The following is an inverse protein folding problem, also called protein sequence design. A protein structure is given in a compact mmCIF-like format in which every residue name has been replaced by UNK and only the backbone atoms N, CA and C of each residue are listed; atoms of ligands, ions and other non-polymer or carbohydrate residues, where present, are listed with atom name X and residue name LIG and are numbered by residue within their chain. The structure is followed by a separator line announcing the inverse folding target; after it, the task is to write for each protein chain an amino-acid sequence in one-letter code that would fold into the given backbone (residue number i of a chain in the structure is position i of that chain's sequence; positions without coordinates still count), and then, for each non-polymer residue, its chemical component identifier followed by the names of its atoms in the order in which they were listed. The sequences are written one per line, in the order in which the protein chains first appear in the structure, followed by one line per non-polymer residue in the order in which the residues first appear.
data_IF_525828676827
#
_entry.id   IF_525828676827
#
_cell.length_a   1.000
_cell.length_b   1.000
_cell.length_c   1.000
_cell.angle_alpha   90.00
_cell.angle_beta   90.00
_cell.angle_gamma   90.00
#
_symmetry.space_group_name_H-M   'P 1'
#
loop_
_entity.id
_entity.type
_entity.pdbx_description
1 polymer ?
#
# COMPACT_ATOMS: atom_id res chain seq x y z
N UNK A 1 7.28 8.27 1.02
CA UNK A 1 7.30 6.78 0.73
C UNK A 1 5.66 6.57 0.51
N UNK A 2 5.39 6.17 -0.66
CA UNK A 2 4.25 5.78 -1.59
C UNK A 2 3.48 4.34 -0.35
N UNK A 3 3.84 4.30 0.54
CA UNK A 3 3.78 3.31 1.12
C UNK A 3 2.55 3.16 2.63
N UNK A 4 1.76 2.73 2.57
CA UNK A 4 0.69 2.72 3.95
C UNK A 4 1.48 2.28 5.16
N UNK A 5 2.68 2.33 5.70
CA UNK A 5 3.70 2.64 6.46
C UNK A 5 3.58 1.00 6.93
N UNK A 6 2.84 -0.25 6.13
CA UNK A 6 2.91 -1.83 6.18
C UNK A 6 4.84 -2.15 6.11
N UNK A 7 4.66 -2.64 7.16
CA UNK A 7 6.10 -3.50 7.49
C UNK A 7 6.58 -4.67 6.68
N UNK A 8 5.69 -5.57 7.64
CA UNK A 8 5.82 -6.91 7.47
C UNK A 8 4.06 -7.78 7.43
N UNK A 9 3.74 -8.98 6.99
CA UNK A 9 2.65 -9.93 7.70
C UNK A 9 3.35 -11.19 7.54
N UNK A 10 3.20 -11.73 8.42
CA UNK A 10 3.08 -13.14 8.77
C UNK A 10 2.29 -14.09 8.31
N UNK A 11 1.45 -15.34 7.99
CA UNK A 11 0.56 -15.79 7.43
C UNK A 11 0.94 -17.30 7.71
N UNK A 12 0.35 -18.59 7.86
CA UNK A 12 1.22 -19.74 7.98
C UNK A 12 1.58 -20.27 6.69
N UNK A 13 2.87 -20.76 6.62
CA UNK A 13 3.33 -21.37 5.72
C UNK A 13 4.26 -20.13 4.92
N UNK A 14 4.19 -19.03 5.59
CA UNK A 14 5.40 -17.94 5.03
C UNK A 14 6.58 -17.98 5.95
N UNK A 15 7.36 -17.74 4.60
CA UNK A 15 9.19 -18.08 4.90
C UNK A 15 9.51 -16.21 4.93
N UNK A 16 10.88 -16.11 5.66
CA UNK A 16 11.28 -14.82 5.49
C UNK A 16 11.74 -14.93 4.09
N UNK A 17 11.73 -13.75 3.41
CA UNK A 17 12.61 -13.47 2.31
C UNK A 17 13.69 -12.53 2.49
N UNK A 18 15.00 -12.84 2.16
CA UNK A 18 15.74 -11.88 2.20
C UNK A 18 15.30 -10.76 0.88
N UNK A 19 15.51 -9.04 1.42
CA UNK A 19 15.57 -8.74 0.08
C UNK A 19 17.24 -8.54 -1.11
N UNK A 20 16.88 -8.65 -2.02
CA UNK A 20 17.88 -8.34 -2.92
C UNK A 20 19.11 -7.40 -2.38
N UNK A 21 20.45 -7.35 -2.98
CA UNK A 21 21.23 -6.57 -2.41
C UNK A 21 20.79 -5.24 -2.82
N UNK A 22 21.22 -3.99 -2.20
CA UNK A 22 21.00 -2.75 -2.23
C UNK A 22 19.53 -2.65 -2.13
N UNK A 23 18.71 -3.78 -2.10
CA UNK A 23 17.24 -3.29 -1.21
C UNK A 23 17.55 -3.04 0.19
N UNK A 24 16.43 -2.08 0.62
CA UNK A 24 16.10 -1.91 2.05
C UNK A 24 14.43 -1.11 1.73
N UNK A 25 13.69 -1.35 3.07
CA UNK A 25 12.79 -1.18 3.38
C UNK A 25 13.23 0.09 4.13
N UNK A 26 12.57 1.17 4.51
CA UNK A 26 12.60 2.60 5.27
C UNK A 26 12.12 2.63 6.23
N UNK A 27 12.62 2.91 7.93
CA UNK A 27 11.94 2.72 8.84
C UNK A 27 12.49 4.10 9.45
N UNK A 28 11.35 5.37 9.26
CA UNK A 28 11.94 6.64 9.91
C UNK A 28 11.92 6.43 11.67
N UNK A 29 13.23 7.40 11.98
CA UNK A 29 13.63 7.06 13.03
C UNK A 29 12.17 7.93 14.04
N UNK A 30 11.93 6.89 14.82
CA UNK A 30 10.91 7.42 15.98
C UNK A 30 9.67 7.24 15.61
N UNK A 31 9.49 5.79 14.40
CA UNK A 31 8.11 5.14 14.36
C UNK A 31 8.16 4.26 15.61
N UNK A 32 6.96 4.25 15.62
CA UNK A 32 5.95 2.94 16.68
C UNK A 32 5.62 1.87 15.80
N UNK A 33 5.92 0.70 16.39
CA UNK A 33 5.53 -0.25 15.95
C UNK A 33 4.03 -0.67 16.53
N UNK A 34 3.06 -1.15 14.90
CA UNK A 34 1.83 -1.87 15.53
C UNK A 34 1.52 -2.67 14.88
N UNK A 35 1.22 -3.73 16.27
CA UNK A 35 1.05 -5.18 15.63
C UNK A 35 -0.47 -5.52 15.90
N UNK A 36 -1.14 -5.73 14.52
CA UNK A 36 -2.17 -6.17 14.32
C UNK A 36 -2.33 -7.75 14.60
N UNK A 37 -2.85 -8.86 15.66
CA UNK A 37 -3.12 -9.98 15.76
C UNK A 37 -4.36 -10.27 15.86
N UNK A 38 -4.53 -11.34 14.65
CA UNK A 38 -5.60 -12.08 14.02
C UNK A 38 -5.67 -13.64 14.74
N UNK A 39 -6.29 -14.31 15.85
CA UNK A 39 -6.01 -15.32 16.40
C UNK A 39 -7.51 -16.00 16.46
N UNK A 40 -7.52 -17.59 16.15
CA UNK A 40 -8.61 -18.37 15.89
C UNK A 40 -8.51 -19.09 17.61
N UNK A 41 -9.73 -18.56 18.07
CA UNK A 41 -9.96 -19.15 19.29
C UNK A 41 -10.17 -21.23 19.32
N UNK A 42 -8.93 -21.55 20.29
CA UNK A 42 -9.22 -23.18 20.33
C UNK A 42 -9.86 -23.68 21.90
N UNK A 43 -10.62 -22.63 22.41
CA UNK A 43 -11.63 -23.09 23.72
C UNK A 43 -10.30 -23.31 24.76
N UNK A 44 -8.84 -23.13 24.39
CA UNK A 44 -8.09 -22.99 26.07
C UNK A 44 -7.52 -21.80 26.06
N UNK A 45 -7.38 -21.14 27.01
CA UNK A 45 -6.16 -20.33 27.61
C UNK A 45 -5.28 -20.51 27.21
N UNK A 46 -4.66 -19.27 26.66
CA UNK A 46 -3.43 -19.37 25.78
C UNK A 46 -1.92 -18.06 25.84
N UNK A 47 -0.87 -18.57 25.81
CA UNK A 47 -0.52 -16.63 25.75
C UNK A 47 0.62 -17.40 24.49
N UNK A 48 0.52 -16.09 23.82
CA UNK A 48 1.14 -15.43 22.66
C UNK A 48 2.52 -14.12 22.98
N UNK A 49 3.52 -14.24 22.45
CA UNK A 49 4.93 -13.77 22.39
C UNK A 49 5.22 -13.29 21.18
N UNK A 50 4.45 -12.55 20.32
CA UNK A 50 4.84 -12.38 18.99
C UNK A 50 6.10 -11.13 19.41
N UNK A 51 7.60 -11.41 18.03
CA UNK A 51 8.47 -10.71 17.78
C UNK A 51 8.73 -10.16 16.67
N UNK A 52 9.46 -9.20 16.49
CA UNK A 52 9.98 -8.71 14.70
C UNK A 52 11.49 -9.03 15.10
N UNK A 53 11.94 -9.43 14.04
CA UNK A 53 13.41 -9.34 13.78
C UNK A 53 13.73 -8.45 12.94
N UNK A 54 14.29 -7.53 12.93
CA UNK A 54 14.83 -6.20 11.93
C UNK A 54 16.41 -6.96 11.87
N UNK A 55 17.07 -6.81 10.56
CA UNK A 55 18.49 -6.44 10.11
C UNK A 55 18.67 -5.56 8.86
N UNK A 56 19.31 -4.44 9.98
CA UNK A 56 19.67 -3.35 9.36
C UNK A 56 20.91 -3.05 8.53
N UNK A 57 20.73 -2.29 7.33
CA UNK A 57 21.42 -2.24 6.35
C UNK A 57 22.43 -0.96 6.66
N UNK A 58 23.66 -0.69 6.57
CA UNK A 58 24.21 0.85 6.24
C UNK A 58 23.55 1.43 5.07
N UNK A 59 23.28 2.59 5.43
CA UNK A 59 22.52 3.52 3.97
C UNK A 59 22.91 3.71 2.99
N UNK A 60 24.20 3.51 3.45
CA UNK A 60 25.23 4.10 1.69
C UNK A 60 25.36 2.85 1.13
N UNK A 61 24.49 1.56 1.59
CA UNK A 61 24.96 0.28 1.06
C UNK A 61 23.19 -0.22 0.07
N UNK A 62 22.57 0.78 0.31
CA UNK A 62 20.76 0.48 -0.17
C UNK A 62 20.88 1.57 -1.13
N UNK A 63 20.57 1.46 -2.48
CA UNK A 63 20.28 2.29 -3.60
C UNK A 63 18.80 2.02 -3.90
N UNK A 64 18.19 1.01 -3.45
CA UNK A 64 16.44 0.61 -3.61
C UNK A 64 15.84 0.81 -2.66
N UNK A 65 14.48 1.31 -2.32
CA UNK A 65 13.58 1.51 -1.69
C UNK A 65 12.33 0.65 -1.60
N UNK A 66 12.39 -0.38 -0.78
CA UNK A 66 11.19 -1.09 -1.03
C UNK A 66 10.13 -0.64 -0.38
N UNK A 67 8.78 -0.68 -0.76
CA UNK A 67 7.19 -0.43 -0.33
C UNK A 67 6.48 -1.44 -0.69
N UNK A 68 5.18 -1.49 -0.01
CA UNK A 68 4.44 -2.33 -0.13
C UNK A 68 2.66 -1.72 -1.22
N UNK A 69 2.32 -2.07 -1.64
CA UNK A 69 0.88 -1.49 -2.51
C UNK A 69 -0.05 -2.48 -2.12
N UNK A 70 -1.13 -2.00 -1.92
CA UNK A 70 -2.18 -2.88 -1.85
C UNK A 70 -3.51 -2.92 -2.52
N UNK A 71 -4.31 -3.27 -3.48
CA UNK A 71 -5.15 -3.50 -3.85
C UNK A 71 -6.74 -4.25 -3.00
N UNK A 72 -7.51 -3.64 -3.31
CA UNK A 72 -8.65 -4.55 -1.85
C UNK A 72 -9.85 -3.97 -2.44
N UNK A 73 -10.91 -4.57 -2.89
CA UNK A 73 -12.11 -4.41 -2.95
C UNK A 73 -13.00 -4.76 -1.67
N UNK A 74 -14.08 -4.07 -0.98
CA UNK A 74 -14.65 -4.50 0.46
C UNK A 74 -15.83 -4.12 0.28
N UNK A 75 -16.55 -4.19 -1.23
CA UNK A 75 -17.46 -3.46 -1.04
C UNK A 75 -18.28 -4.83 -2.43
N UNK A 76 -18.36 -5.72 -1.71
CA UNK A 76 -19.38 -7.34 -2.14
C UNK A 76 -20.13 -7.92 -1.35
N UNK A 77 -20.30 -8.94 -2.01
CA UNK A 77 -21.61 -10.06 -1.20
C UNK A 77 -21.54 -11.06 -2.09
N UNK A 78 -21.22 -12.38 -1.05
CA UNK A 78 -21.12 -13.73 -1.76
C UNK A 78 -22.25 -13.88 -1.69
N UNK A 79 -23.34 -14.48 -2.34
CA UNK A 79 -24.28 -14.80 -2.65
C UNK A 79 -24.30 -16.53 -1.08
N UNK A 80 -25.29 -16.92 -0.40
CA UNK A 80 -25.38 -18.44 -0.56
C UNK A 80 -25.29 -19.67 -1.32
N UNK A 81 -24.58 -20.40 -1.15
CA UNK A 81 -24.19 -21.28 -2.29
C UNK A 81 -24.10 -21.25 -3.09
N UNK A 82 -23.26 -19.97 -3.89
CA UNK A 82 -22.45 -19.51 -4.71
C UNK A 82 -21.22 -20.67 -4.72
N UNK A 83 -21.00 -21.12 -5.74
CA UNK A 83 -20.06 -22.43 -6.02
C UNK A 83 -18.69 -21.03 -6.64
N UNK A 84 -18.57 -20.34 -7.20
CA UNK A 84 -17.70 -19.55 -7.61
C UNK A 84 -18.07 -17.93 -8.19
N UNK A 85 -18.80 -17.39 -6.99
CA UNK A 85 -18.72 -16.17 -6.83
C UNK A 85 -17.34 -14.77 -7.33
N UNK A 86 -17.33 -14.15 -8.69
CA UNK A 86 -16.15 -13.20 -8.66
C UNK A 86 -16.31 -11.89 -7.84
N UNK A 87 -14.96 -11.66 -7.70
CA UNK A 87 -14.97 -9.90 -6.89
C UNK A 87 -13.47 -9.58 -7.59
N UNK A 88 -13.48 -8.38 -8.27
CA UNK A 88 -12.91 -7.45 -8.67
C UNK A 88 -12.42 -6.60 -7.93
N UNK A 89 -11.25 -6.06 -8.31
CA UNK A 89 -10.98 -4.91 -7.79
C UNK A 89 -9.32 -4.17 -8.61
N UNK A 90 -9.02 -2.68 -8.87
CA UNK A 90 -8.13 -2.74 -9.19
C UNK A 90 -6.86 -2.08 -8.24
N UNK A 91 -5.66 -2.19 -8.95
CA UNK A 91 -4.49 -1.08 -7.80
C UNK A 91 -5.26 0.41 -8.43
N UNK A 92 -5.22 0.93 -7.17
CA UNK A 92 -5.30 2.59 -7.38
C UNK A 92 -4.54 3.52 -7.69
N UNK A 93 -3.29 3.00 -7.39
CA UNK A 93 -2.12 3.73 -7.85
C UNK A 93 -0.60 3.08 -8.48
N UNK A 94 -0.86 3.44 -9.38
CA UNK A 94 0.83 2.40 -10.01
C UNK A 94 2.18 3.70 -10.01
N UNK A 95 3.30 3.70 -8.90
CA UNK A 95 4.04 4.86 -8.96
C UNK A 95 5.32 4.53 -10.65
N UNK A 96 5.12 5.14 -11.40
CA UNK A 96 6.13 5.09 -12.82
C UNK A 96 7.30 4.49 -12.85
N UNK A 97 7.75 5.52 -11.73
CA UNK A 97 9.48 4.86 -11.18
C UNK A 97 9.59 3.82 -10.46
N UNK A 98 8.75 2.76 -10.43
CA UNK A 98 9.08 1.57 -9.68
C UNK A 98 8.89 0.22 -10.26
N UNK A 99 9.25 -0.63 -9.46
CA UNK A 99 9.58 -2.04 -10.47
C UNK A 99 8.77 -2.75 -9.06
N UNK A 100 7.75 -3.89 -9.86
CA UNK A 100 7.07 -5.00 -9.16
C UNK A 100 7.96 -5.98 -8.87
N UNK A 101 7.76 -6.33 -7.44
CA UNK A 101 9.03 -7.47 -6.96
C UNK A 101 8.33 -8.86 -6.91
N UNK A 102 6.93 -8.73 -6.21
CA UNK A 102 6.07 -9.81 -5.56
C UNK A 102 4.81 -9.47 -5.46
N UNK A 103 3.99 -10.67 -5.72
CA UNK A 103 2.30 -10.36 -5.28
C UNK A 103 2.53 -11.63 -3.83
N UNK A 104 1.26 -11.36 -3.45
CA UNK A 104 0.74 -11.63 -2.30
C UNK A 104 -0.48 -11.75 -1.67
N UNK A 105 -1.82 -12.29 -2.55
CA UNK A 105 -3.32 -12.82 -2.76
C UNK A 105 -3.23 -13.08 -1.48
N UNK A 106 -4.58 -12.35 -1.23
CA UNK A 106 -5.33 -13.16 0.61
C UNK A 106 -6.84 -13.05 0.55
N UNK A 107 -7.30 -14.33 0.92
CA UNK A 107 -8.61 -14.44 0.72
C UNK A 107 -9.03 -15.43 2.10
N UNK A 108 -10.07 -15.45 2.80
CA UNK A 108 -10.29 -16.49 4.01
C UNK A 108 -10.80 -17.66 3.13
N UNK A 109 -11.41 -18.14 4.16
CA UNK A 109 -11.80 -19.71 3.86
C UNK A 109 -12.50 -20.39 2.66
N UNK A 110 -13.65 -19.38 1.90
CA UNK A 110 -14.28 -19.32 1.00
C UNK A 110 -13.45 -19.16 0.01
N UNK A 111 -11.77 -18.35 -0.25
CA UNK A 111 -10.97 -17.99 -1.51
C UNK A 111 -10.53 -19.72 -2.57
N UNK A 112 -11.08 -19.72 -3.54
CA UNK A 112 -11.61 -20.43 -4.81
C UNK A 112 -10.27 -20.42 -5.25
N UNK A 113 -9.88 -19.42 -6.40
CA UNK A 113 -8.72 -18.21 -7.11
C UNK A 113 -8.27 -16.86 -7.02
N UNK A 114 -7.20 -17.02 -7.36
CA UNK A 114 -6.64 -15.46 -7.83
C UNK A 114 -6.08 -15.26 -8.67
N UNK A 115 -6.43 -13.98 -9.54
CA UNK A 115 -5.33 -14.07 -10.94
C UNK A 115 -5.60 -12.46 -10.82
N UNK A 116 -4.45 -11.58 -11.51
CA UNK A 116 -3.88 -10.40 -11.79
C UNK A 116 -3.54 -10.75 -13.20
N UNK A 117 -3.92 -9.56 -13.54
CA UNK A 117 -4.01 -9.14 -15.41
C UNK A 117 -3.60 -7.10 -15.19
N UNK A 118 -2.57 -6.82 -15.93
CA UNK A 118 -1.96 -5.92 -16.25
C UNK A 118 -2.40 -5.70 -17.55
N UNK A 119 -2.70 -4.20 -17.79
CA UNK A 119 -3.06 -3.67 -18.81
C UNK A 119 -2.58 -2.69 -19.61
N UNK A 120 -1.88 -2.66 -20.92
CA UNK A 120 -1.44 -1.48 -21.49
C UNK A 120 -2.16 -1.47 -22.98
N UNK A 121 -2.90 -0.16 -22.76
CA UNK A 121 -3.71 0.07 -24.24
C UNK A 121 -4.77 -0.97 -24.23
N UNK A 122 -4.85 -1.61 -25.34
CA UNK A 122 -5.31 -3.15 -25.84
C UNK A 122 -4.94 -4.23 -25.40
N UNK A 123 -3.97 -4.46 -24.98
CA UNK A 123 -3.44 -5.23 -24.70
C UNK A 123 -3.64 -5.50 -23.28
N UNK A 124 -3.80 -7.28 -22.83
CA UNK A 124 -3.62 -7.60 -20.83
C UNK A 124 -2.84 -8.52 -20.97
N UNK A 125 -1.88 -8.76 -19.87
CA UNK A 125 -0.98 -9.64 -19.54
C UNK A 125 -0.95 -10.45 -18.46
N UNK A 126 -1.37 -11.47 -17.98
CA UNK A 126 -1.70 -12.30 -16.55
C UNK A 126 -0.02 -12.39 -16.31
N UNK A 127 -0.29 -11.91 -14.95
CA UNK A 127 0.71 -11.01 -13.75
C UNK A 127 1.23 -12.39 -13.23
N UNK A 128 -0.43 -12.69 -12.68
CA UNK A 128 -0.56 -14.05 -11.53
C UNK A 128 -1.60 -14.97 -11.91
N UNK A 129 -1.70 -16.07 -11.61
CA UNK A 129 -2.59 -16.61 -11.84
C UNK A 129 -2.53 -18.08 -10.74
N UNK A 130 -3.40 -17.58 -9.03
CA UNK A 130 -3.52 -19.01 -8.68
C UNK A 130 -4.97 -19.65 -8.61
N UNK A 131 -4.67 -21.01 -10.01
CA UNK A 131 -6.21 -21.39 -10.14
C UNK A 131 -7.09 -22.32 -8.78
N UNK A 132 -6.31 -22.56 -7.64
CA UNK A 132 -6.87 -23.34 -6.32
C UNK A 132 -5.64 -22.53 -5.40
N UNK A 133 -6.82 -21.43 -4.41
CA UNK A 133 -6.01 -21.02 -3.63
C UNK A 133 -6.29 -21.93 -2.41
N UNK A 134 -5.96 -22.19 -1.39
CA UNK A 134 -5.83 -22.43 -0.15
C UNK A 134 -5.54 -21.32 1.26
N UNK A 135 -6.24 -21.05 2.08
CA UNK A 135 -5.69 -20.48 3.01
C UNK A 135 -4.73 -21.02 3.64
N UNK A 136 -4.75 -21.71 4.23
CA UNK A 136 -3.45 -22.21 4.82
C UNK A 136 -1.78 -22.80 3.57
N UNK A 137 -2.12 -22.14 2.59
CA UNK A 137 -0.89 -21.83 2.03
C UNK A 137 -1.22 -20.28 0.92
N UNK A 138 -0.90 -19.46 1.94
CA UNK A 138 -0.37 -18.05 1.29
C UNK A 138 0.50 -17.38 1.16
N UNK A 139 0.62 -17.95 -0.15
CA UNK A 139 2.67 -17.58 -0.59
C UNK A 139 2.58 -15.76 -1.14
N UNK A 140 4.04 -15.55 -0.79
CA UNK A 140 4.72 -14.35 -1.30
C UNK A 140 4.88 -14.91 -3.15
N UNK A 141 4.53 -14.37 -3.91
CA UNK A 141 4.87 -14.69 -5.52
C UNK A 141 5.67 -13.95 -6.42
N UNK A 142 7.34 -14.04 -5.88
CA UNK A 142 8.11 -13.31 -6.77
C UNK A 142 8.31 -13.43 -7.97
N UNK A 143 8.18 -12.30 -8.58
CA UNK A 143 8.72 -12.11 -10.16
C UNK A 143 10.35 -12.83 -10.15
N UNK A 144 10.91 -13.35 -11.59
CA UNK A 144 11.69 -13.82 -11.69
C UNK A 144 12.60 -12.46 -12.39
N UNK A 145 12.20 -11.89 -12.70
CA UNK A 145 12.61 -10.42 -13.05
C UNK A 145 11.16 -9.50 -12.59
N UNK A 146 12.30 -8.35 -11.94
CA UNK A 146 11.23 -7.16 -11.78
C UNK A 146 10.67 -6.52 -12.74
N UNK A 147 9.59 -5.78 -12.63
CA UNK A 147 8.69 -5.79 -13.92
C UNK A 147 8.46 -3.85 -13.52
N UNK A 148 8.81 -2.95 -14.60
CA UNK A 148 8.26 -1.83 -14.43
C UNK A 148 6.48 -1.37 -13.87
N UNK A 149 6.29 -0.94 -13.23
CA UNK A 149 5.39 -0.60 -13.21
C UNK A 149 4.67 0.76 -14.34
N UNK A 150 5.73 1.23 -15.30
CA UNK A 150 5.12 2.01 -16.23
C UNK A 150 4.67 1.24 -17.67
N UNK A 151 5.07 -0.20 -17.44
CA UNK A 151 4.71 -1.02 -18.14
C UNK A 151 3.10 -1.47 -18.74
N UNK A 152 2.59 -0.89 -17.41
CA UNK A 152 0.88 -0.95 -17.34
C UNK A 152 -0.14 0.60 -16.85
N UNK A 153 -0.89 0.44 -17.78
CA UNK A 153 -1.82 1.42 -17.60
C UNK A 153 -2.28 1.14 -15.70
N UNK A 154 -3.06 0.33 -16.12
CA UNK A 154 -4.00 -0.71 -14.74
C UNK A 154 -3.09 -2.09 -14.56
N UNK A 155 -3.47 -2.51 -13.42
CA UNK A 155 -3.39 -3.52 -13.11
C UNK A 155 -4.92 -4.04 -12.26
N UNK A 156 -5.24 -4.80 -12.43
CA UNK A 156 -6.99 -5.45 -11.75
C UNK A 156 -6.36 -7.08 -11.21
N UNK A 157 -7.48 -7.22 -10.12
CA UNK A 157 -7.48 -8.88 -10.05
C UNK A 157 -8.72 -9.18 -9.79
N UNK A 158 -9.02 -10.51 -10.35
CA UNK A 158 -9.93 -11.58 -10.09
C UNK A 158 -9.96 -12.33 -9.03
N UNK A 159 -10.53 -11.96 -7.70
CA UNK A 159 -10.83 -13.48 -6.82
C UNK A 159 -12.11 -14.11 -6.74
N UNK A 160 -11.94 -15.64 -6.86
CA UNK A 160 -13.13 -16.09 -7.19
C UNK A 160 -13.40 -16.78 -5.77
N UNK A 161 -14.78 -17.13 -4.67
CA UNK A 161 -15.15 -17.53 -3.59
C UNK A 161 -16.10 -19.00 -3.83
N UNK A 162 -16.07 -19.71 -3.00
CA UNK A 162 -16.97 -21.03 -3.00
C UNK A 162 -17.33 -20.96 -1.51
N UNK A 163 -18.79 -20.27 -1.57
CA UNK A 163 -19.43 -20.17 -0.32
C UNK A 163 -20.37 -21.82 -0.39
N UNK A 164 -20.65 -22.38 -1.33
CA UNK A 164 -20.85 -23.49 -1.30
C UNK A 164 -20.67 -24.61 -0.42
N UNK A 165 -21.76 -26.01 -0.22
CA UNK A 165 -21.26 -27.22 0.37
C UNK A 165 -20.51 -28.04 0.10
N UNK A 166 -19.75 -27.55 -1.03
CA UNK A 166 -18.86 -28.31 -1.79
C UNK A 166 -17.14 -27.55 -1.46
N UNK A 167 -17.47 -26.82 -0.43
CA UNK A 167 -15.65 -26.34 0.27
C UNK A 167 -16.06 -26.97 1.10
N UNK A 168 -15.02 -27.73 2.43
CA UNK A 168 -15.16 -28.07 3.14
C UNK A 168 -14.70 -27.21 3.89
N UNK A 169 -13.96 -25.98 4.02
CA UNK A 169 -13.73 -25.14 4.50
C UNK A 169 -14.67 -23.74 4.88
N UNK A 170 -16.04 -24.28 4.63
CA UNK A 170 -16.65 -22.96 4.91
C UNK A 170 -17.51 -23.28 5.99
N UNK A 171 -17.40 -22.45 6.65
CA UNK A 171 -18.57 -22.43 8.11
C UNK A 171 -19.65 -22.70 8.14
N UNK A 172 -20.33 -21.95 7.33
CA UNK A 172 -21.95 -21.87 6.94
C UNK A 172 -22.47 -21.44 5.50
N UNK A 173 -22.48 -22.24 4.70
CA UNK A 173 -22.80 -22.00 3.16
C UNK A 173 -24.32 -21.44 2.89
N UNK A 174 -25.53 -21.44 3.66
CA UNK A 174 -26.16 -20.92 4.04
C UNK A 174 -26.49 -19.10 4.19
N UNK A 175 -24.90 -18.61 4.23
CA UNK A 175 -25.10 -17.18 4.99
C UNK A 175 -24.22 -16.12 3.44
N UNK A 176 -25.15 -15.10 3.56
CA UNK A 176 -24.60 -13.91 3.09
C UNK A 176 -23.14 -13.32 3.16
N UNK A 177 -22.22 -13.56 2.73
CA UNK A 177 -20.97 -13.13 3.17
C UNK A 177 -20.54 -11.39 2.17
N UNK A 178 -19.88 -10.67 2.97
CA UNK A 178 -19.48 -9.42 2.95
C UNK A 178 -18.10 -9.70 3.53
N UNK A 179 -17.62 -8.35 3.12
CA UNK A 179 -16.18 -8.04 3.63
C UNK A 179 -15.98 -8.23 5.27
N UNK A 180 -15.17 -8.63 6.16
CA UNK A 180 -14.98 -8.48 7.25
C UNK A 180 -13.36 -9.27 7.61
N UNK A 181 -12.95 -8.54 8.89
CA UNK A 181 -11.55 -9.16 9.22
C UNK A 181 -11.68 -10.63 9.72
N UNK A 182 -12.70 -10.84 10.23
CA UNK A 182 -12.84 -12.84 10.83
C UNK A 182 -12.49 -13.74 9.85
N UNK A 183 -12.04 -14.81 9.50
CA UNK A 183 -11.83 -15.77 8.94
C UNK A 183 -13.29 -16.22 8.51
N UNK A 184 -13.95 -16.09 9.18
CA UNK A 184 -15.78 -16.75 8.96
C UNK A 184 -16.52 -15.45 7.81
N UNK A 185 -16.08 -14.11 7.90
CA UNK A 185 -16.08 -13.33 7.09
C UNK A 185 -15.32 -13.79 5.58
N UNK A 186 -14.94 -12.58 4.16
CA UNK A 186 -13.94 -12.72 3.78
C UNK A 186 -13.36 -11.56 3.23
N UNK A 187 -12.61 -11.50 2.70
CA UNK A 187 -11.17 -10.58 1.68
C UNK A 187 -11.18 -10.98 0.86
N UNK A 188 -11.29 -9.69 0.25
CA UNK A 188 -10.37 -9.73 -1.35
C UNK A 188 -9.28 -8.58 -1.51
N UNK A 189 -7.89 -8.96 -1.46
CA UNK A 189 -6.82 -8.42 -1.47
C UNK A 189 -5.85 -9.02 -2.01
N UNK A 190 -5.21 -8.18 -2.55
CA UNK A 190 -3.97 -8.38 -2.85
C UNK A 190 -2.69 -7.37 -2.28
N UNK A 191 -1.66 -7.83 -1.64
CA UNK A 191 -0.33 -7.24 -1.53
C UNK A 191 0.77 -6.88 -2.32
N UNK A 192 1.57 -6.36 -3.03
CA UNK A 192 2.54 -6.78 -3.74
C UNK A 192 3.58 -5.58 -3.33
N UNK A 193 5.06 -6.19 -3.32
CA UNK A 193 6.09 -5.52 -3.19
C UNK A 193 6.54 -4.84 -4.52
N UNK A 194 6.92 -3.43 -3.83
CA UNK A 194 7.78 -2.63 -5.13
C UNK A 194 9.26 -2.36 -4.67
N UNK A 195 9.75 -1.94 -5.44
CA UNK A 195 10.69 -1.30 -5.61
C UNK A 195 11.30 0.28 -6.43
N UNK A 196 11.62 0.78 -5.67
CA UNK A 196 12.11 2.24 -6.72
C UNK A 196 13.74 2.46 -6.29
N UNK A 197 14.38 3.10 -6.97
CA UNK A 197 15.01 3.85 -6.31
C UNK A 197 15.62 4.74 -5.37
N UNK A 198 16.57 4.72 -4.66
CA UNK A 198 16.77 5.24 -3.72
C UNK A 198 17.06 6.52 -3.94
N UNK A 199 16.32 8.12 -3.56
CA UNK A 199 16.51 9.35 -4.15
C UNK A 199 16.23 9.14 -5.68
N UNK A 200 15.10 8.36 -6.08
CA UNK A 200 14.23 7.95 -7.45
C UNK A 200 14.15 9.38 -8.05
N UNK A 201 14.16 10.06 -7.12
CA UNK A 201 15.03 11.98 -7.36
C UNK A 201 16.19 12.07 -7.39
N UNK A 202 17.36 11.16 -7.76
CA UNK A 202 18.48 12.03 -7.43
C UNK A 202 18.79 12.55 -8.41
N UNK A 203 18.33 12.46 -9.90
CA UNK A 203 18.54 13.68 -10.94
C UNK A 203 17.51 14.47 -10.82
N UNK A 204 16.27 13.93 -9.88
CA UNK A 204 15.43 15.30 -9.08
C UNK A 204 15.60 15.74 -8.19
N UNK A 205 16.71 15.20 -7.39
CA UNK A 205 17.11 16.38 -6.05
C UNK A 205 18.45 16.98 -6.69
N UNK A 206 19.00 16.07 -7.71
CA UNK A 206 20.46 17.10 -8.23
C UNK A 206 19.61 18.25 -9.31
N UNK A 207 18.80 17.80 -10.33
CA UNK A 207 18.11 18.71 -10.47
C UNK A 207 16.81 19.92 -9.50
N UNK A 208 16.43 19.36 -8.53
CA UNK A 208 16.01 20.31 -7.49
C UNK A 208 17.42 20.77 -6.61
N UNK A 209 18.09 20.55 -6.16
CA UNK A 209 19.71 21.38 -5.46
C UNK A 209 19.79 22.31 -6.73
N UNK A 210 19.93 22.01 -8.27
CA UNK A 210 19.57 22.91 -9.14
C UNK A 210 19.17 24.00 -9.72
N UNK A 211 17.79 23.74 -9.33
CA UNK A 211 16.93 23.99 -9.07
C UNK A 211 16.36 25.71 -8.12
N UNK A 212 16.67 24.77 -6.56
CA UNK A 212 16.61 25.42 -5.92
C UNK A 212 18.04 26.49 -5.75
N UNK A 213 19.48 26.06 -6.25
CA UNK A 213 19.94 27.59 -6.24
C UNK A 213 19.93 27.75 -7.99
N UNK A 214 19.25 27.47 -8.75
CA UNK A 214 18.66 28.89 -9.47
C UNK A 214 17.19 29.29 -9.01
N UNK A 215 16.71 29.30 -8.04
CA UNK A 215 15.51 30.08 -7.45
C UNK A 215 14.03 30.08 -8.45
N UNK A 216 14.12 29.01 -9.18
CA UNK A 216 13.17 28.47 -10.49
C UNK A 216 11.53 28.34 -9.55
N UNK A 217 10.51 28.69 -9.68
CA UNK A 217 9.35 28.56 -9.46
C UNK A 217 8.54 27.48 -10.37
N UNK A 218 9.25 26.86 -10.83
CA UNK A 218 8.31 25.74 -11.82
C UNK A 218 8.37 24.63 -11.31
N UNK A 219 9.17 24.04 -10.20
CA UNK A 219 9.21 22.97 -9.44
C UNK A 219 7.95 22.84 -7.83
N UNK A 220 7.74 24.10 -8.27
CA UNK A 220 6.73 23.99 -7.02
C UNK A 220 5.08 24.08 -7.52
N UNK A 221 4.96 24.62 -8.82
CA UNK A 221 3.87 24.69 -9.52
C UNK A 221 3.65 22.58 -10.31
N UNK A 222 4.69 22.06 -10.38
CA UNK A 222 4.40 21.03 -10.79
C UNK A 222 4.11 19.51 -9.71
N UNK A 223 4.80 19.94 -8.65
CA UNK A 223 4.30 19.53 -7.17
C UNK A 223 2.44 19.88 -7.01
N UNK A 224 2.35 21.19 -6.79
CA UNK A 224 0.63 21.96 -6.70
C UNK A 224 -0.19 21.84 -8.25
N UNK A 225 0.04 20.97 -9.34
CA UNK A 225 -0.38 21.08 -10.04
C UNK A 225 -0.79 18.96 -10.19
N UNK A 226 0.12 17.76 -9.42
CA UNK A 226 -0.02 16.90 -9.13
C UNK A 226 -0.79 16.70 -8.07
N UNK A 227 -0.59 17.52 -6.72
CA UNK A 227 -1.74 17.65 -5.54
C UNK A 227 -3.21 17.81 -5.70
N UNK A 228 -3.09 19.13 -7.09
CA UNK A 228 -4.47 19.50 -7.38
C UNK A 228 -5.26 18.18 -8.38
N UNK A 229 -4.62 17.90 -9.35
CA UNK A 229 -5.24 17.05 -10.01
C UNK A 229 -5.33 15.43 -9.42
N UNK A 230 -4.85 15.34 -8.43
CA UNK A 230 -5.23 14.15 -7.11
C UNK A 230 -6.56 14.77 -6.41
N UNK A 231 -7.07 15.88 -5.74
CA UNK A 231 -7.58 16.42 -5.17
C UNK A 231 -9.07 16.71 -6.20
N UNK A 232 -8.79 17.09 -7.53
CA UNK A 232 -10.02 17.37 -8.55
C UNK A 232 -10.29 15.61 -9.00
N UNK A 233 -9.36 14.97 -8.90
CA UNK A 233 -10.17 13.05 -8.93
C UNK A 233 -10.79 12.60 -8.00
N UNK A 234 -10.06 13.28 -6.63
CA UNK A 234 -10.64 12.41 -5.59
C UNK A 234 -12.42 13.20 -5.78
N UNK A 235 -12.40 14.59 -5.58
CA UNK A 235 -14.09 15.04 -5.92
C UNK A 235 -14.65 14.54 -7.00
N UNK A 236 -14.10 14.41 -8.35
CA UNK A 236 -15.04 14.02 -9.33
C UNK A 236 -15.86 12.57 -9.02
N UNK A 237 -14.43 12.00 -8.18
CA UNK A 237 -14.83 10.41 -8.00
C UNK A 237 -16.21 10.03 -6.61
N UNK A 238 -16.15 10.84 -5.83
CA UNK A 238 -17.24 10.78 -4.61
C UNK A 238 -18.08 12.14 -3.95
N UNK A 239 -17.81 13.25 -5.16
CA UNK A 239 -18.87 14.41 -5.12
C UNK A 239 -19.18 14.54 -6.22
N UNK A 240 -20.18 13.53 -7.41
CA UNK A 240 -20.06 13.51 -8.40
C UNK A 240 -21.48 14.57 -8.73
N UNK A 241 -21.81 15.09 -7.96
CA UNK A 241 -22.94 16.14 -7.86
C UNK A 241 -22.59 17.84 -7.87
N UNK A 242 -21.02 17.54 -7.77
CA UNK A 242 -20.50 18.74 -7.79
C UNK A 242 -20.65 19.88 -6.34
N UNK A 243 -21.19 19.21 -5.29
CA UNK A 243 -21.50 20.10 -4.22
C UNK A 243 -20.29 20.72 -3.54
N UNK A 244 -18.92 19.84 -3.43
CA UNK A 244 -17.87 20.65 -2.77
C UNK A 244 -17.89 19.89 -1.59
N UNK A 245 -18.02 19.23 -1.33
CA UNK A 245 -18.27 18.91 -0.29
C UNK A 245 -18.43 17.09 0.18
N UNK A 246 -18.11 15.93 0.29
CA UNK A 246 -18.31 14.85 0.54
C UNK A 246 -18.52 14.14 1.85
N UNK A 247 -19.73 13.63 2.58
CA UNK A 247 -20.22 13.29 3.36
C UNK A 247 -19.07 11.91 4.04
N UNK A 248 -18.33 12.10 4.95
CA UNK A 248 -17.26 11.15 5.64
C UNK A 248 -18.29 9.59 5.74
N UNK A 249 -19.43 9.13 5.84
CA UNK A 249 -20.05 8.19 6.05
C UNK A 249 -20.08 7.44 4.79
N UNK A 250 -19.94 8.44 3.23
CA UNK A 250 -20.22 7.69 1.69
C UNK A 250 -18.57 7.72 1.43
N UNK A 251 -18.14 7.48 2.08
CA UNK A 251 -16.40 7.15 2.03
C UNK A 251 -16.15 6.01 2.05
N UNK A 252 -15.54 5.06 0.83
CA UNK A 252 -14.93 3.68 1.77
C UNK A 252 -14.28 3.91 2.90
N UNK A 253 -14.84 2.43 3.72
CA UNK A 253 -14.36 2.50 4.93
C UNK A 253 -12.76 2.42 5.06
N UNK A 254 -11.99 1.69 4.21
CA UNK A 254 -10.59 2.08 4.08
C UNK A 254 -10.25 3.37 4.03
N UNK A 255 -10.54 4.13 3.01
CA UNK A 255 -10.23 5.54 3.32
C UNK A 255 -10.73 5.90 4.39
N UNK A 256 -11.83 6.23 5.00
CA UNK A 256 -11.98 6.48 6.63
C UNK A 256 -10.81 6.62 7.72
N UNK A 257 -10.55 5.23 7.73
CA UNK A 257 -9.55 4.80 8.89
C UNK A 257 -8.03 5.13 8.64
N UNK A 258 -7.82 5.64 7.19
CA UNK A 258 -6.03 5.46 7.14
C UNK A 258 -6.11 7.36 6.95
N UNK A 259 -6.66 7.96 6.80
CA UNK A 259 -6.74 9.50 6.24
C UNK A 259 -7.76 10.36 7.01
N UNK A 260 -7.39 11.40 7.88
CA UNK A 260 -7.76 12.58 8.60
C UNK A 260 -8.19 13.04 7.29
N UNK A 261 -8.96 12.99 6.77
CA UNK A 261 -9.15 13.58 5.58
C UNK A 261 -10.77 15.13 6.57
N UNK A 262 -11.41 14.84 7.57
CA UNK A 262 -12.41 15.45 7.85
C UNK A 262 -11.28 15.62 9.45
N UNK A 263 -10.93 17.40 8.72
CA UNK A 263 -9.84 17.94 10.22
C UNK A 263 -10.66 18.50 10.91
N UNK A 264 -11.50 19.31 10.96
CA UNK A 264 -12.55 20.21 12.00
C UNK A 264 -13.58 19.32 12.25
N UNK A 265 -13.72 17.68 12.12
CA UNK A 265 -14.61 16.72 12.64
C UNK A 265 -16.23 16.84 12.38
N UNK A 266 -16.55 17.80 11.30
CA UNK A 266 -17.71 18.27 11.05
C UNK A 266 -18.67 17.06 10.63
N UNK A 267 -18.25 16.43 9.82
CA UNK A 267 -18.69 15.33 8.65
C UNK A 267 -18.84 15.13 7.69
N UNK A 268 -17.95 16.09 7.24
CA UNK A 268 -17.88 16.36 5.76
C UNK A 268 -16.71 16.49 5.43
N UNK A 269 -15.79 15.73 3.78
CA UNK A 269 -14.45 16.48 3.88
C UNK A 269 -14.65 17.31 3.25
N UNK A 270 -14.08 18.90 3.24
CA UNK A 270 -14.34 19.40 1.83
C UNK A 270 -12.82 20.01 1.51
N UNK A 271 -13.26 20.30 -0.06
CA UNK A 271 -11.62 20.75 -0.56
C UNK A 271 -10.61 21.26 0.36
N UNK A 272 -10.87 22.64 1.02
CA UNK A 272 -9.57 22.81 1.46
C UNK A 272 -8.98 22.34 2.98
N UNK A 273 -9.79 21.32 3.12
CA UNK A 273 -9.11 20.41 4.05
C UNK A 273 -8.22 19.37 3.12
N UNK A 274 -8.12 18.82 2.12
CA UNK A 274 -7.81 18.01 1.65
C UNK A 274 -6.22 18.84 0.99
N UNK A 275 -6.96 20.54 0.60
CA UNK A 275 -5.80 21.31 0.17
C UNK A 275 -4.48 21.64 1.28
N UNK A 276 -5.21 21.70 2.36
CA UNK A 276 -4.40 22.17 3.81
C UNK A 276 -3.84 20.70 3.92
N UNK A 277 -4.03 19.53 3.98
CA UNK A 277 -3.25 18.13 4.19
C UNK A 277 -1.82 18.09 3.23
N UNK A 278 -1.88 18.58 1.89
CA UNK A 278 -1.34 18.44 0.69
C UNK A 278 0.04 19.45 1.12
N UNK A 279 -0.75 20.64 1.44
CA UNK A 279 0.21 21.45 2.18
C UNK A 279 1.42 21.32 3.39
N UNK A 280 0.37 21.00 4.31
CA UNK A 280 1.39 20.68 5.76
C UNK A 280 1.95 19.34 5.04
N UNK A 281 2.01 18.42 4.30
CA UNK A 281 2.89 17.40 3.69
C UNK A 281 4.33 18.08 2.74
N UNK A 282 3.85 19.04 1.83
CA UNK A 282 5.17 19.95 1.38
C UNK A 282 5.78 20.75 2.14
N UNK A 283 5.37 21.45 3.57
CA UNK A 283 5.93 22.66 4.10
C UNK A 283 6.88 21.51 5.30
N UNK A 284 6.43 20.40 5.30
CA UNK A 284 7.18 19.52 6.66
C UNK A 284 8.49 18.86 5.47
N UNK A 285 8.19 18.55 4.40
CA UNK A 285 9.51 17.79 3.32
C UNK A 285 10.55 19.32 3.23
N UNK A 286 9.81 20.70 2.99
CA UNK A 286 10.74 21.89 3.18
C UNK A 286 11.52 22.26 4.73
N UNK A 287 10.74 21.79 5.42
CA UNK A 287 11.47 22.00 6.68
C UNK A 287 12.49 21.05 7.03
N UNK A 288 12.07 19.89 6.87
CA UNK A 288 13.21 18.57 6.83
C UNK A 288 14.81 18.91 5.95
N UNK A 289 14.56 19.09 4.80
CA UNK A 289 15.82 19.74 3.98
C UNK A 289 16.25 21.02 4.78
N UNK A 290 15.66 21.98 5.21
CA UNK A 290 16.34 22.90 5.81
C UNK A 290 16.84 22.68 7.17
N UNK A 291 16.46 21.73 8.20
CA UNK A 291 17.21 20.65 9.06
C UNK A 291 17.95 20.10 8.64
N UNK A 292 18.65 19.56 7.79
CA UNK A 292 19.04 18.77 7.18
C UNK A 292 20.52 19.43 6.88
N UNK A 293 20.33 20.60 6.20
CA UNK A 293 21.27 21.68 5.42
C UNK A 293 22.02 22.02 6.45
N UNK A 294 21.48 22.54 8.18
CA UNK A 294 22.02 22.96 9.16
C UNK A 294 23.02 22.53 10.12
N UNK A 295 22.41 21.08 9.62
CA UNK A 295 23.17 19.63 10.94
C UNK A 295 24.80 19.46 9.53
N UNK A 296 24.39 19.97 8.55
CA UNK A 296 25.71 19.01 8.03
C UNK A 296 26.85 20.44 7.75
N UNK A 297 26.52 21.59 8.18
CA UNK A 297 27.38 22.61 8.37
C UNK A 297 28.64 22.38 9.77
N UNK A 298 28.23 21.83 10.56
CA UNK A 298 29.02 21.59 11.81
C UNK A 298 30.04 20.86 11.69
N UNK A 299 31.45 21.09 11.42
CA UNK A 299 32.63 20.50 10.97
C UNK A 299 33.29 20.23 13.09
N UNK A 300 33.39 19.02 13.03
CA UNK A 300 33.76 18.54 14.51
C UNK A 300 34.81 19.08 14.48
N UNK A 301 35.35 19.78 15.62
CA UNK A 301 37.13 19.66 15.85
C UNK A 301 37.48 18.28 15.88
N UNK A 302 38.47 17.60 15.38
CA UNK A 302 39.76 17.07 15.83
C UNK A 302 40.27 17.17 16.38
N UNK A 303 39.69 16.00 17.63
CA UNK A 303 40.14 15.71 19.29
C UNK A 303 41.51 14.85 19.02
N UNK A 304 43.07 15.79 19.07
CA UNK A 304 43.96 14.37 19.10
C UNK A 304 44.33 14.24 20.41
N UNK A 305 43.83 12.74 20.93
CA UNK A 305 44.76 11.91 21.68
C UNK A 305 45.96 11.38 21.95
N UNK A 306 46.73 11.94 23.05
CA UNK A 306 48.20 11.68 23.04
C UNK A 306 48.32 10.24 23.04
#
# INVERSE_FOLDING_TARGET
SPGSGWLAAYVPGQRPLPYPAGHGRRIPAGSKFVFQQHYTPNGREQTDVTRIGLVFAPAETIDHELFTLMAVNQEFEIPPHAESHPVAGTVPFLPPAAELLSFSPHMHYRGKSFRLVGHKGDQAEVLLDVPRYDFNWQHNYELKTPRPLADFDRIEFEARFDNSTNNPANPDPTQLVSWGDQTWEEMAVVFFDATQPRGGNRSAREHRNDLAASGDPEYSSAEQAAAKEFIDDFFRRFDPQGTGQIPRDQLPQAIRRFVRLDQDNNGFIMREELESLARERFQWQDERAARDDRNGSSQSPQREYP
#
